data_IF_938463540813
#
_entry.id   IF_938463540813
#
_cell.length_a   1.000
_cell.length_b   1.000
_cell.length_c   1.000
_cell.angle_alpha   90.00
_cell.angle_beta   90.00
_cell.angle_gamma   90.00
#
_symmetry.space_group_name_H-M   'P 1'
#
loop_
_entity.id
_entity.type
_entity.pdbx_description
1 polymer ?
#
# COMPACT_ATOMS: atom_id res chain seq x y z
N UNK A 1 20.92 33.59 -14.07
CA UNK A 1 19.67 33.56 -13.51
C UNK A 1 19.02 31.70 -13.68
N UNK A 2 19.29 31.24 -12.26
CA UNK A 2 18.77 30.12 -12.30
C UNK A 2 17.85 29.78 -11.21
N UNK A 3 16.50 29.58 -11.75
CA UNK A 3 15.59 29.20 -11.08
C UNK A 3 15.11 28.47 -10.70
N UNK A 4 15.56 27.50 -9.65
CA UNK A 4 15.04 26.08 -9.05
C UNK A 4 13.33 26.56 -8.99
N UNK A 5 12.64 25.54 -9.17
CA UNK A 5 10.97 25.48 -9.46
C UNK A 5 11.10 24.30 -8.12
N UNK A 6 10.30 24.69 -6.84
CA UNK A 6 9.95 23.97 -5.84
C UNK A 6 8.48 23.80 -5.97
N UNK A 7 8.24 22.68 -6.69
CA UNK A 7 6.86 22.08 -6.65
C UNK A 7 6.25 21.45 -5.35
N UNK A 8 6.02 22.92 -4.80
CA UNK A 8 5.00 22.62 -3.30
C UNK A 8 3.70 21.06 -3.72
N UNK A 9 3.77 20.15 -3.21
CA UNK A 9 2.64 19.00 -3.10
C UNK A 9 2.12 19.60 -1.85
N UNK A 10 0.87 20.15 -2.33
CA UNK A 10 -0.25 20.51 -1.36
C UNK A 10 -0.69 18.79 -1.48
N UNK A 11 -0.87 18.51 0.23
CA UNK A 11 -1.39 16.83 0.89
C UNK A 11 -2.68 17.21 0.89
N UNK A 12 -3.39 16.80 0.87
CA UNK A 12 -4.91 16.57 1.18
C UNK A 12 -5.45 16.63 2.78
N UNK A 13 -5.66 17.91 3.06
CA UNK A 13 -5.91 18.04 4.27
C UNK A 13 -6.74 17.91 4.69
N UNK A 14 -7.65 17.31 5.74
CA UNK A 14 -9.25 16.87 5.71
C UNK A 14 -9.89 17.89 6.69
N UNK A 15 -11.14 18.27 6.33
CA UNK A 15 -12.48 19.23 6.97
C UNK A 15 -13.64 19.07 6.82
N UNK A 16 -13.94 17.91 5.76
CA UNK A 16 -15.27 17.52 5.79
C UNK A 16 -15.73 16.19 5.55
N UNK A 17 -16.54 15.29 6.02
CA UNK A 17 -16.77 13.54 6.41
C UNK A 17 -15.46 13.16 5.72
N UNK A 18 -15.13 12.06 6.78
CA UNK A 18 -13.89 11.58 5.83
C UNK A 18 -14.10 10.68 4.94
N UNK A 19 -13.46 11.64 3.04
CA UNK A 19 -14.20 11.13 2.31
C UNK A 19 -13.49 9.38 1.80
N UNK A 20 -12.81 8.94 2.81
CA UNK A 20 -12.17 7.28 2.95
C UNK A 20 -12.89 6.86 3.15
N UNK A 21 -14.30 7.01 3.79
CA UNK A 21 -15.34 6.21 3.86
C UNK A 21 -16.05 5.38 2.67
N UNK A 22 -16.08 6.35 1.93
CA UNK A 22 -17.20 6.83 0.61
C UNK A 22 -16.47 5.26 -0.73
N UNK A 23 -15.00 5.61 -0.15
CA UNK A 23 -14.07 4.90 -1.15
C UNK A 23 -14.27 2.96 -1.22
N UNK A 24 -14.60 1.92 -2.45
CA UNK A 24 -14.61 0.93 -2.18
C UNK A 24 -13.29 0.03 -1.69
N UNK A 25 -13.49 -1.05 -1.30
CA UNK A 25 -12.72 -1.87 -0.80
C UNK A 25 -11.06 -1.49 -1.03
N UNK A 26 -11.52 -2.55 -2.19
CA UNK A 26 -10.16 -2.40 -2.68
C UNK A 26 -8.89 -0.92 -3.07
N UNK A 27 -9.85 -0.02 -3.09
CA UNK A 27 -9.03 1.47 -3.37
C UNK A 27 -8.50 1.41 -1.78
N UNK A 28 -9.00 1.58 -0.60
CA UNK A 28 -8.66 1.43 0.55
C UNK A 28 -7.57 1.27 0.82
N UNK A 29 -7.32 -0.13 0.30
CA UNK A 29 -6.20 -1.11 0.18
C UNK A 29 -4.89 -0.56 -0.38
N UNK A 30 -5.63 -0.29 -1.36
CA UNK A 30 -4.44 0.56 -2.75
C UNK A 30 -4.02 1.87 -2.63
N UNK A 31 -4.32 2.42 -1.10
CA UNK A 31 -4.06 3.45 -1.00
C UNK A 31 -3.30 3.44 0.54
N UNK A 32 -3.62 2.52 1.07
CA UNK A 32 -2.76 2.19 2.21
C UNK A 32 -1.27 1.34 1.86
N UNK A 33 -1.30 0.59 0.93
CA UNK A 33 -0.08 -0.08 -0.05
C UNK A 33 0.46 1.22 -0.90
N UNK A 34 0.06 2.03 -1.15
CA UNK A 34 0.77 3.28 -1.79
C UNK A 34 1.44 3.71 -0.93
N UNK A 35 1.01 4.07 0.54
CA UNK A 35 1.42 4.92 1.80
C UNK A 35 2.85 3.98 2.13
N UNK A 36 2.67 2.92 1.84
CA UNK A 36 3.88 1.77 2.55
C UNK A 36 4.51 1.76 1.50
N UNK A 37 4.50 1.98 0.40
CA UNK A 37 6.06 1.63 -0.80
C UNK A 37 6.55 3.09 -0.81
N UNK A 38 5.55 4.38 -0.41
CA UNK A 38 5.94 5.71 -0.49
C UNK A 38 7.14 6.06 0.51
N UNK A 39 6.98 5.34 1.73
CA UNK A 39 7.21 5.47 3.07
C UNK A 39 8.65 4.74 3.82
N UNK A 40 8.45 3.13 3.05
CA UNK A 40 9.24 2.10 3.06
C UNK A 40 10.27 2.14 1.94
N UNK A 41 11.68 1.62 2.49
CA UNK A 41 12.81 1.32 1.29
C UNK A 41 11.93 0.21 0.84
N UNK A 42 12.45 -0.09 -0.63
CA UNK A 42 12.42 -1.16 -1.50
C UNK A 42 12.97 -2.42 -0.92
N UNK A 43 14.57 -2.09 -0.23
CA UNK A 43 14.90 -3.34 0.35
C UNK A 43 14.34 -3.72 1.48
N UNK A 44 13.43 -3.59 1.92
CA UNK A 44 12.78 -3.69 3.45
C UNK A 44 11.20 -4.54 3.18
N UNK A 45 10.66 -4.26 1.35
CA UNK A 45 9.81 -5.15 0.99
C UNK A 45 9.56 -6.75 1.68
N UNK A 46 10.90 -7.17 1.98
CA UNK A 46 10.92 -8.55 1.89
C UNK A 46 10.76 -8.95 3.06
N UNK A 47 11.50 -8.19 4.19
CA UNK A 47 11.17 -8.50 5.32
C UNK A 47 9.93 -8.14 6.29
N UNK A 48 8.82 -7.15 5.11
CA UNK A 48 7.51 -7.13 5.69
C UNK A 48 6.20 -7.95 5.25
N UNK A 49 6.55 -8.13 3.58
CA UNK A 49 5.67 -8.57 2.53
C UNK A 49 5.85 -9.99 2.45
N UNK A 50 7.30 -9.97 2.39
CA UNK A 50 7.48 -11.73 2.10
C UNK A 50 6.35 -12.48 3.19
N UNK A 51 5.07 -12.77 2.18
CA UNK A 51 4.74 -14.18 2.63
C UNK A 51 3.66 -14.44 1.20
N UNK A 52 3.52 -15.54 0.42
CA UNK A 52 2.43 -15.57 -0.15
C UNK A 52 2.64 -16.10 -2.01
N UNK A 53 3.77 -16.48 -2.42
CA UNK A 53 3.90 -16.78 -3.74
C UNK A 53 4.43 -18.50 -3.30
N UNK A 54 5.55 -18.37 -2.74
CA UNK A 54 6.67 -19.53 -2.98
C UNK A 54 5.99 -20.83 -1.53
N UNK A 55 5.45 -20.70 -0.37
CA UNK A 55 4.90 -20.98 0.88
C UNK A 55 3.17 -21.75 -0.03
N UNK A 56 2.70 -21.38 -0.54
CA UNK A 56 1.57 -22.10 -1.32
C UNK A 56 2.08 -23.35 -1.71
N UNK A 57 3.26 -23.31 -2.82
CA UNK A 57 3.51 -24.78 -3.03
C UNK A 57 4.11 -25.93 -2.26
N UNK A 58 4.65 -25.23 -1.08
CA UNK A 58 5.59 -26.17 -0.17
C UNK A 58 4.91 -26.26 0.69
N UNK A 59 4.05 -25.85 1.40
CA UNK A 59 3.44 -25.94 2.06
C UNK A 59 2.75 -27.43 2.65
N UNK A 60 3.28 -28.89 2.32
CA UNK A 60 2.37 -29.60 3.03
C UNK A 60 2.18 -29.44 4.36
N UNK A 61 0.98 -29.08 4.83
CA UNK A 61 0.31 -29.60 6.43
C UNK A 61 1.27 -29.80 7.08
N UNK A 62 2.04 -28.27 8.29
CA UNK A 62 1.85 -28.06 9.73
C UNK A 62 1.91 -25.83 9.28
N UNK A 63 1.01 -25.79 10.17
CA UNK A 63 1.29 -24.30 11.03
C UNK A 63 0.99 -23.06 9.96
N UNK A 64 -0.38 -22.63 9.41
CA UNK A 64 -0.92 -21.87 8.57
C UNK A 64 -0.59 -20.52 9.87
N UNK A 65 -0.20 -20.34 11.05
CA UNK A 65 -0.37 -19.48 11.14
C UNK A 65 0.90 -17.95 10.30
N UNK A 66 0.07 -17.30 9.81
CA UNK A 66 0.69 -15.87 8.92
C UNK A 66 1.73 -15.61 9.69
N UNK A 67 2.89 -15.66 9.84
CA UNK A 67 3.85 -14.64 10.76
C UNK A 67 3.52 -13.49 10.04
N UNK A 68 2.62 -12.70 10.38
CA UNK A 68 1.78 -10.93 11.01
C UNK A 68 3.50 -10.39 11.73
N UNK A 69 4.51 -9.63 10.78
CA UNK A 69 5.36 -8.83 11.27
C UNK A 69 4.81 -8.88 12.72
N UNK A 70 6.30 -9.03 13.63
CA UNK A 70 5.78 -9.56 15.38
C UNK A 70 4.87 -8.00 15.82
N UNK A 71 3.76 -7.83 16.73
CA UNK A 71 3.18 -7.23 17.28
C UNK A 71 3.89 -6.71 18.10
N UNK A 72 4.80 -5.14 18.01
CA UNK A 72 5.83 -4.96 18.62
C UNK A 72 5.04 -3.95 19.37
N UNK A 73 4.35 -3.88 20.84
CA UNK A 73 3.98 -4.36 22.03
C UNK A 73 4.45 -2.82 22.39
N UNK A 74 5.25 -2.10 22.05
CA UNK A 74 5.99 -0.89 22.38
C UNK A 74 5.80 0.50 21.89
N UNK A 75 5.26 1.33 23.02
CA UNK A 75 5.58 3.08 22.24
C UNK A 75 6.77 3.07 21.25
N UNK A 76 6.81 2.54 20.41
CA UNK A 76 8.16 2.92 19.49
C UNK A 76 7.70 3.92 18.41
N UNK A 77 8.48 4.56 18.56
CA UNK A 77 8.46 6.09 17.50
C UNK A 77 8.54 6.20 16.00
N UNK A 78 7.77 5.29 15.73
CA UNK A 78 7.78 5.50 13.98
C UNK A 78 7.94 6.87 13.24
N UNK A 79 9.23 7.77 12.98
CA UNK A 79 9.29 8.61 12.51
C UNK A 79 9.54 8.72 11.00
N UNK A 80 8.06 9.29 10.58
CA UNK A 80 7.63 9.14 9.18
C UNK A 80 8.06 10.74 8.90
N UNK A 81 7.89 11.37 10.05
CA UNK A 81 8.46 12.99 9.96
C UNK A 81 9.70 13.38 9.58
N UNK A 82 10.50 13.12 9.07
CA UNK A 82 12.14 12.59 8.28
C UNK A 82 12.14 12.82 7.01
N UNK A 83 10.95 11.65 6.86
CA UNK A 83 11.26 10.91 5.07
C UNK A 83 10.48 11.73 3.78
N UNK A 84 11.18 12.19 2.89
CA UNK A 84 10.37 12.46 1.81
C UNK A 84 9.63 11.03 1.23
N UNK A 85 8.20 10.82 0.74
CA UNK A 85 8.16 10.10 -0.11
C UNK A 85 8.61 9.70 -1.03
N UNK A 86 8.83 8.45 -1.04
CA UNK A 86 9.89 8.00 -2.64
C UNK A 86 8.70 7.65 -3.76
N UNK A 87 9.19 7.73 -4.74
CA UNK A 87 8.58 7.54 -6.18
C UNK A 87 8.34 5.63 -6.32
N UNK A 88 7.25 5.33 -6.33
CA UNK A 88 7.62 3.62 -6.22
C UNK A 88 6.72 2.84 -8.21
N UNK A 89 7.18 1.84 -8.11
CA UNK A 89 6.67 1.32 -9.54
C UNK A 89 5.24 0.84 -9.20
N UNK A 90 4.44 0.34 -10.23
CA UNK A 90 3.19 -0.12 -10.43
C UNK A 90 3.38 -1.77 -9.82
N UNK A 91 4.71 -2.39 -10.21
CA UNK A 91 4.79 -3.52 -9.93
C UNK A 91 4.84 -3.41 -8.33
N UNK A 92 5.70 -2.76 -7.56
CA UNK A 92 5.71 -2.95 -6.27
C UNK A 92 4.55 -2.53 -5.34
N UNK A 93 3.76 -1.39 -6.08
CA UNK A 93 2.31 -1.38 -5.40
C UNK A 93 1.28 -2.64 -5.41
N UNK A 94 1.62 -3.36 -6.35
CA UNK A 94 0.64 -4.52 -6.70
C UNK A 94 1.37 -5.90 -5.70
N UNK A 95 2.82 -5.67 -5.74
CA UNK A 95 3.07 -6.78 -4.64
C UNK A 95 2.73 -6.46 -3.44
N UNK A 96 3.02 -5.02 -2.49
CA UNK A 96 2.83 -4.93 -1.51
C UNK A 96 1.22 -5.15 -0.95
N UNK A 97 0.10 -4.76 -2.47
CA UNK A 97 -1.37 -4.86 -2.04
C UNK A 97 -1.85 -6.04 -2.30
N UNK A 98 -1.30 -7.06 -2.77
CA UNK A 98 -1.57 -8.48 -2.71
C UNK A 98 -1.15 -9.52 -1.57
N UNK A 99 0.29 -9.00 -1.00
CA UNK A 99 0.45 -9.38 0.30
C UNK A 99 -0.27 -8.43 1.63
N UNK A 100 -0.95 -7.69 1.42
CA UNK A 100 -1.50 -7.49 2.42
C UNK A 100 -3.16 -7.70 2.57
N UNK A 101 -3.30 -7.52 1.57
CA UNK A 101 -5.32 -8.24 1.41
C UNK A 101 -5.68 -9.19 2.00
N UNK A 102 -7.02 -9.42 2.53
CA UNK A 102 -6.81 -10.64 3.59
C UNK A 102 -6.81 -11.71 2.04
N UNK A 103 -6.98 -13.16 2.53
CA UNK A 103 -6.69 -13.99 1.53
C UNK A 103 -8.16 -14.43 1.25
N UNK A 104 -8.24 -14.13 -0.47
CA UNK A 104 -9.81 -14.30 -1.37
C UNK A 104 -10.20 -16.11 -1.17
N UNK A 105 -9.11 -16.86 -0.76
CA UNK A 105 -9.24 -18.27 -0.69
C UNK A 105 -10.70 -19.56 -0.45
N UNK A 106 -11.33 -18.40 0.50
CA UNK A 106 -12.26 -18.33 1.50
C UNK A 106 -13.82 -18.45 0.75
N UNK A 107 -13.48 -17.69 -0.63
CA UNK A 107 -14.39 -17.52 -1.63
C UNK A 107 -14.28 -19.06 -1.90
N UNK A 108 -15.09 -20.29 -1.60
CA UNK A 108 -15.40 -21.38 -2.60
C UNK A 108 -16.19 -20.64 -3.49
N UNK A 109 -15.65 -21.34 -4.60
CA UNK A 109 -16.31 -21.93 -6.08
C UNK A 109 -16.27 -20.85 -7.37
N UNK A 110 -15.31 -20.50 -8.14
CA UNK A 110 -15.22 -19.85 -9.40
C UNK A 110 -13.67 -20.18 -10.20
N UNK A 111 -13.40 -20.15 -11.25
CA UNK A 111 -12.28 -20.77 -12.01
C UNK A 111 -11.50 -19.51 -11.73
N UNK A 112 -10.39 -19.63 -10.93
CA UNK A 112 -9.11 -19.06 -10.59
C UNK A 112 -8.36 -18.14 -11.67
N UNK A 113 -8.35 -18.41 -12.80
CA UNK A 113 -7.73 -17.56 -14.27
C UNK A 113 -8.75 -16.34 -14.52
N UNK A 114 -10.17 -16.57 -14.70
CA UNK A 114 -10.95 -15.43 -15.09
C UNK A 114 -10.98 -14.45 -14.49
N UNK A 115 -11.43 -14.80 -12.70
CA UNK A 115 -11.61 -13.88 -11.74
C UNK A 115 -10.29 -13.16 -11.57
N UNK A 116 -9.24 -13.94 -12.01
CA UNK A 116 -7.38 -13.04 -11.77
C UNK A 116 -7.75 -12.18 -12.80
N UNK A 117 -8.06 -12.53 -13.91
CA UNK A 117 -7.70 -11.53 -15.37
C UNK A 117 -9.12 -9.93 -15.06
N UNK A 118 -9.99 -10.73 -14.66
CA UNK A 118 -11.27 -9.22 -14.11
C UNK A 118 -11.08 -8.63 -13.11
N UNK A 119 -10.04 -9.18 -11.78
CA UNK A 119 -9.58 -8.32 -10.86
C UNK A 119 -8.66 -7.64 -11.11
N UNK A 120 -7.14 -8.36 -12.40
CA UNK A 120 -6.20 -7.13 -12.79
C UNK A 120 -7.26 -5.82 -13.57
N UNK A 121 -8.13 -6.17 -14.81
CA UNK A 121 -8.43 -5.16 -14.92
C UNK A 121 -9.75 -3.46 -14.02
N UNK A 122 -10.54 -4.53 -13.04
CA UNK A 122 -10.98 -3.65 -11.84
C UNK A 122 -9.98 -2.98 -11.01
N UNK A 123 -9.06 -3.79 -10.48
CA UNK A 123 -7.99 -2.77 -10.11
C UNK A 123 -7.02 -1.49 -10.78
N UNK A 124 -6.94 -1.93 -12.12
CA UNK A 124 -6.25 -1.00 -13.22
C UNK A 124 -7.22 0.19 -12.67
N UNK A 125 -8.54 -0.03 -13.07
CA UNK A 125 -9.83 1.07 -13.24
C UNK A 125 -9.80 1.77 -12.38
N UNK A 126 -9.88 1.04 -11.12
CA UNK A 126 -9.01 1.86 -9.24
C UNK A 126 -8.17 2.96 -9.71
N UNK A 127 -7.23 2.16 -9.79
CA UNK A 127 -5.93 2.83 -9.60
C UNK A 127 -5.90 4.13 -10.39
N UNK A 128 -6.15 4.61 -11.83
CA UNK A 128 -6.54 5.90 -12.36
C UNK A 128 -7.90 5.82 -12.18
N UNK A 129 -8.81 5.83 -11.01
CA UNK A 129 -9.99 6.68 -10.33
C UNK A 129 -9.07 7.08 -9.25
N UNK A 130 -8.05 6.99 -8.85
CA UNK A 130 -7.52 7.15 -7.38
C UNK A 130 -6.32 8.10 -8.19
N UNK A 131 -5.97 8.36 -9.15
CA UNK A 131 -4.68 9.26 -9.95
C UNK A 131 -5.92 10.59 -9.95
N UNK A 132 -7.00 10.22 -10.25
CA UNK A 132 -7.81 11.59 -10.60
C UNK A 132 -8.85 11.92 -9.45
N UNK A 133 -8.59 11.31 -8.47
CA UNK A 133 -8.73 11.78 -7.20
C UNK A 133 -7.84 12.39 -6.52
N UNK A 134 -6.24 12.50 -7.31
CA UNK A 134 -5.42 13.12 -6.75
C UNK A 134 -4.93 12.42 -5.40
N UNK A 135 -5.13 11.06 -5.14
CA UNK A 135 -4.43 10.15 -3.86
C UNK A 135 -2.85 9.39 -4.20
N UNK A 136 -2.78 9.61 -5.99
CA UNK A 136 -2.00 9.25 -6.62
C UNK A 136 -1.69 9.89 -7.73
N UNK A 137 -0.49 9.94 -7.71
CA UNK A 137 0.32 11.09 -8.95
C UNK A 137 1.52 10.36 -9.85
N UNK A 138 1.40 10.60 -11.12
CA UNK A 138 2.57 10.08 -11.95
C UNK A 138 3.65 11.28 -11.90
N UNK A 139 5.29 10.13 -11.05
CA UNK A 139 6.19 11.25 -11.19
C UNK A 139 6.94 11.03 -12.45
N UNK A 140 6.67 10.45 -13.14
CA UNK A 140 7.64 10.66 -14.72
C UNK A 140 6.52 10.69 -15.80
N UNK A 141 7.15 10.87 -17.03
CA UNK A 141 6.41 10.64 -18.20
C UNK A 141 6.70 9.44 -19.24
N UNK A 142 7.97 8.62 -18.53
CA UNK A 142 8.41 7.42 -19.28
C UNK A 142 7.36 6.17 -19.10
N UNK A 143 7.56 5.26 -20.72
CA UNK A 143 6.62 4.50 -20.57
C UNK A 143 6.67 3.29 -19.41
N UNK A 144 7.22 3.17 -18.46
CA UNK A 144 7.28 2.79 -17.09
C UNK A 144 6.65 3.55 -16.11
N UNK A 145 5.83 3.69 -16.16
CA UNK A 145 5.16 5.30 -14.58
C UNK A 145 5.41 5.09 -13.17
N UNK A 146 6.35 5.54 -12.73
CA UNK A 146 6.55 5.61 -11.22
C UNK A 146 5.21 6.46 -10.68
N UNK A 147 4.85 5.90 -9.23
CA UNK A 147 4.02 6.81 -8.88
C UNK A 147 4.47 7.41 -7.70
N UNK A 148 3.84 8.08 -7.14
CA UNK A 148 3.81 9.15 -5.60
C UNK A 148 2.53 8.87 -4.72
N UNK A 149 2.27 8.90 -3.69
CA UNK A 149 1.30 8.55 -2.94
C UNK A 149 1.08 10.30 -1.96
N UNK A 150 0.15 10.79 -2.48
CA UNK A 150 -0.34 11.97 -1.89
C UNK A 150 -1.33 12.29 -0.68
N UNK A 151 -1.20 11.44 0.00
CA UNK A 151 -2.01 11.19 1.60
C UNK A 151 -0.84 11.62 2.79
N UNK A 152 -1.20 12.08 3.36
CA UNK A 152 -1.12 12.32 4.87
C UNK A 152 -1.01 11.12 6.05
N UNK A 153 -0.09 11.22 7.04
CA UNK A 153 0.08 9.90 7.87
C UNK A 153 -1.28 9.82 8.68
N UNK A 154 -2.87 10.82 8.97
CA UNK A 154 -3.78 11.03 9.48
C UNK A 154 -4.53 10.48 8.74
N UNK A 155 -4.91 10.38 7.32
CA UNK A 155 -5.80 10.48 6.48
C UNK A 155 -5.73 8.66 6.50
N UNK A 156 -4.34 8.26 5.71
CA UNK A 156 -4.00 6.65 5.87
C UNK A 156 -4.15 5.87 7.15
N UNK A 157 -3.72 6.37 8.51
CA UNK A 157 -4.12 6.08 9.69
C UNK A 157 -5.49 6.05 10.02
N UNK A 158 -6.42 6.60 9.62
CA UNK A 158 -8.03 6.77 9.81
C UNK A 158 -8.49 5.67 8.98
N UNK A 159 -8.09 5.25 7.77
CA UNK A 159 -8.36 4.76 6.70
C UNK A 159 -8.01 3.02 7.02
N UNK A 160 -6.65 3.13 7.74
CA UNK A 160 -6.38 1.63 7.83
C UNK A 160 -7.29 0.99 9.32
N UNK A 161 -7.63 2.49 10.08
CA UNK A 161 -8.59 1.81 11.46
C UNK A 161 -9.95 1.12 10.76
N UNK A 162 -10.94 2.35 9.68
CA UNK A 162 -11.62 1.40 8.80
C UNK A 162 -11.74 0.08 8.18
N UNK A 163 -10.62 -0.43 7.87
CA UNK A 163 -10.51 -1.58 7.10
C UNK A 163 -10.04 -2.44 8.14
N UNK A 164 -9.56 -2.11 9.29
CA UNK A 164 -9.15 -2.59 10.49
C UNK A 164 -7.66 -3.70 10.08
N UNK A 165 -7.02 -2.77 9.13
CA UNK A 165 -5.53 -2.82 8.89
C UNK A 165 -4.27 -2.49 9.94
N UNK A 166 -3.70 -3.38 10.57
CA UNK A 166 -2.44 -2.94 11.41
C UNK A 166 -1.50 -2.46 10.65
N UNK A 167 -1.35 -0.82 10.53
CA UNK A 167 -0.61 -0.13 9.48
C UNK A 167 0.85 0.05 10.66
N UNK A 168 1.00 0.14 11.58
CA UNK A 168 1.97 0.34 12.39
C UNK A 168 3.20 -0.81 12.43
N UNK A 169 2.67 -1.89 12.13
CA UNK A 169 3.45 -3.37 12.02
C UNK A 169 4.30 -3.31 10.91
N UNK A 170 3.35 -2.54 9.43
CA UNK A 170 3.89 -2.40 8.33
C UNK A 170 5.15 -1.52 7.64
N UNK A 171 5.04 -0.69 8.48
CA UNK A 171 5.80 0.87 8.69
C UNK A 171 7.28 0.56 8.96
N UNK A 172 8.38 0.75 7.73
CA UNK A 172 9.76 0.63 8.23
C UNK A 172 10.33 1.67 9.41
N UNK A 173 10.94 1.08 10.61
CA UNK A 173 11.56 1.17 11.39
C UNK A 173 13.22 1.51 11.24
N UNK A 174 14.13 3.08 11.97
CA UNK A 174 15.27 3.20 11.50
C UNK A 174 16.24 2.32 11.95
N UNK A 175 15.54 1.28 13.30
CA UNK A 175 16.19 0.54 14.34
C UNK A 175 16.46 -0.88 13.30
N UNK A 176 15.56 -1.06 12.13
CA UNK A 176 15.35 -2.00 11.34
C UNK A 176 16.64 -2.30 10.30
N UNK A 177 17.77 -1.31 10.33
CA UNK A 177 18.85 -0.93 9.33
C UNK A 177 20.07 -2.10 9.67
#
# INVERSE_FOLDING_TARGET
>A
SSSSSSSSSSSLSSSSSPAYRNLPYYSKFLIISAYLAAYNPAKSDSKYFASSYDDAVVATKKNKKRKRPPVAGGKRSYSVHGRNPQPFSIGRLMSIFWSIIPDQSEREGESEEEENLLNCFVLWTQIKTLERLQFLHRANRDSFPLYRCNVDNEFVRNLSQNVGFPLMNYLYREDDQ
#
